data_IF_601094491549
#
_entry.id   IF_601094491549
#
_cell.length_a   1.000
_cell.length_b   1.000
_cell.length_c   1.000
_cell.angle_alpha   90.00
_cell.angle_beta   90.00
_cell.angle_gamma   90.00
#
_symmetry.space_group_name_H-M   'P 1'
#
loop_
_entity.id
_entity.type
_entity.pdbx_description
1 polymer ?
#
# COMPACT_ATOMS: atom_id res chain seq x y z
N UNK A 1 8.42 10.29 -20.49
CA UNK A 1 7.91 9.69 -19.90
C UNK A 1 7.61 7.70 -19.21
N UNK A 2 6.20 8.03 -19.62
CA UNK A 2 5.66 7.42 -19.42
C UNK A 2 5.87 5.05 -20.12
N UNK A 3 6.46 5.50 -21.40
CA UNK A 3 7.42 4.40 -22.28
C UNK A 3 8.26 3.23 -21.27
N UNK A 4 9.13 4.49 -20.65
CA UNK A 4 10.87 4.22 -20.38
C UNK A 4 10.32 3.81 -18.90
N UNK A 5 9.44 4.54 -17.81
CA UNK A 5 8.96 4.15 -16.14
C UNK A 5 8.87 2.62 -16.04
N UNK A 6 9.78 2.26 -15.13
CA UNK A 6 9.66 0.73 -14.96
C UNK A 6 9.37 1.17 -12.79
N UNK A 7 8.38 -0.20 -12.76
CA UNK A 7 7.93 -0.71 -11.37
C UNK A 7 8.35 -2.83 -11.17
N UNK A 8 9.20 -2.69 -10.56
CA UNK A 8 9.52 -3.90 -9.89
C UNK A 8 8.96 -4.12 -8.68
N UNK A 9 8.28 -5.20 -8.93
CA UNK A 9 7.09 -5.48 -7.83
C UNK A 9 8.47 -6.81 -6.45
N UNK A 10 8.09 -6.57 -5.51
CA UNK A 10 9.07 -7.61 -4.78
C UNK A 10 8.59 -9.42 -4.89
N UNK A 11 9.02 -10.34 -5.25
CA UNK A 11 8.05 -11.63 -5.31
C UNK A 11 7.00 -11.67 -3.93
N UNK A 12 5.82 -11.66 -4.08
CA UNK A 12 5.19 -12.29 -2.98
C UNK A 12 3.83 -13.11 -3.41
N UNK A 13 3.40 -14.21 -1.90
CA UNK A 13 1.92 -14.56 -2.32
C UNK A 13 0.60 -13.75 -3.04
N UNK A 14 0.66 -14.15 -4.32
CA UNK A 14 -0.49 -13.28 -4.76
C UNK A 14 -2.21 -13.95 -3.85
N UNK A 15 -1.84 -14.93 -3.36
CA UNK A 15 -3.55 -15.49 -2.81
C UNK A 15 -3.72 -14.49 -1.27
N UNK A 16 -2.17 -13.92 -0.56
CA UNK A 16 -3.22 -13.06 0.17
C UNK A 16 -3.30 -11.62 0.37
N UNK A 17 -2.82 -11.20 -1.01
CA UNK A 17 -3.17 -9.75 -1.19
C UNK A 17 -4.79 -9.87 -1.10
N UNK A 18 -4.83 -8.24 -0.68
CA UNK A 18 -6.34 -7.40 -0.23
C UNK A 18 -6.80 -7.57 -2.11
N UNK A 19 -8.55 -7.72 -1.47
CA UNK A 19 -8.60 -7.95 -3.03
C UNK A 19 -9.61 -6.51 -3.27
N UNK A 20 -10.13 -6.56 -4.56
CA UNK A 20 -11.41 -5.36 -4.42
C UNK A 20 -12.68 -5.42 -3.79
N UNK A 21 -13.09 -6.54 -2.95
CA UNK A 21 -14.05 -6.52 -2.79
C UNK A 21 -13.93 -6.54 -1.02
N UNK A 22 -12.82 -5.91 -0.38
CA UNK A 22 -12.36 -5.80 0.47
C UNK A 22 -13.06 -4.24 0.98
N UNK A 23 -12.81 -3.75 2.21
CA UNK A 23 -13.21 -2.33 2.91
C UNK A 23 -12.26 -1.52 2.61
N UNK A 24 -10.98 -1.65 1.91
CA UNK A 24 -9.71 -1.24 1.24
C UNK A 24 -9.72 -1.37 0.42
N UNK A 25 -10.71 -1.52 -0.88
CA UNK A 25 -10.78 -1.96 -2.02
C UNK A 25 -9.64 -1.07 -2.90
N UNK A 26 -9.70 0.28 -2.92
CA UNK A 26 -8.51 1.16 -3.31
C UNK A 26 -7.40 0.64 -3.68
N UNK A 27 -6.45 -0.25 -2.59
CA UNK A 27 -5.49 -0.89 -2.46
C UNK A 27 -5.49 -2.51 -3.56
N UNK A 28 -7.04 -2.71 -3.67
CA UNK A 28 -6.72 -4.17 -4.60
C UNK A 28 -7.11 -3.13 -5.90
N UNK A 29 -7.38 -2.10 -6.21
CA UNK A 29 -7.55 -1.35 -7.22
C UNK A 29 -6.64 -0.81 -7.78
N UNK A 30 -5.27 -0.48 -6.51
CA UNK A 30 -4.27 -0.17 -6.96
C UNK A 30 -3.41 -1.50 -8.13
N UNK A 31 -3.60 -2.49 -7.03
CA UNK A 31 -2.88 -3.92 -7.43
C UNK A 31 -3.26 -3.96 -8.88
N UNK A 32 -4.56 -4.13 -9.20
CA UNK A 32 -5.25 -3.89 -10.46
C UNK A 32 -4.60 -3.46 -11.30
N UNK A 33 -4.98 -2.57 -11.40
CA UNK A 33 -4.53 -1.12 -12.50
C UNK A 33 -2.84 -1.71 -12.46
N UNK A 34 -1.66 -1.65 -11.70
CA UNK A 34 -0.78 -2.06 -12.10
C UNK A 34 -0.18 -3.01 -12.23
N UNK A 35 -1.16 -4.44 -12.10
CA UNK A 35 -1.12 -5.62 -12.51
C UNK A 35 -1.28 -5.22 -14.26
N UNK A 36 -2.16 -4.68 -14.87
CA UNK A 36 -2.79 -4.42 -16.06
C UNK A 36 -2.07 -3.40 -16.85
N UNK A 37 -1.01 -2.85 -16.47
CA UNK A 37 -0.18 -1.48 -17.01
C UNK A 37 1.17 -2.03 -17.48
N UNK A 38 1.40 -1.22 -18.24
CA UNK A 38 2.88 -1.43 -18.99
C UNK A 38 3.82 -1.07 -18.14
N UNK A 39 3.84 -0.93 -16.65
CA UNK A 39 4.96 -0.16 -15.90
C UNK A 39 5.42 -1.42 -15.43
N UNK A 40 5.33 -2.57 -15.31
CA UNK A 40 5.73 -3.51 -14.63
C UNK A 40 7.08 -4.08 -15.36
N UNK A 41 8.09 -4.53 -14.72
CA UNK A 41 8.89 -5.35 -15.39
C UNK A 41 9.08 -6.55 -14.27
N UNK A 42 9.83 -7.69 -14.55
CA UNK A 42 10.25 -8.72 -13.94
C UNK A 42 11.76 -8.30 -13.97
N UNK A 43 12.36 -7.34 -14.41
CA UNK A 43 14.02 -7.11 -14.43
C UNK A 43 13.85 -6.03 -13.59
N UNK A 44 14.84 -6.03 -12.36
CA UNK A 44 15.00 -4.99 -11.64
C UNK A 44 15.83 -3.72 -11.82
N UNK A 45 17.07 -4.37 -12.44
CA UNK A 45 17.96 -3.30 -13.06
C UNK A 45 17.26 -2.15 -13.91
N UNK A 46 16.39 -2.59 -14.62
CA UNK A 46 14.97 -1.49 -15.47
C UNK A 46 14.03 -1.47 -14.79
N UNK A 47 14.17 -1.42 -13.76
CA UNK A 47 13.11 -0.97 -12.59
C UNK A 47 13.88 0.63 -12.08
N UNK A 48 12.82 1.52 -11.97
CA UNK A 48 12.77 2.95 -11.60
C UNK A 48 12.48 3.19 -9.62
N UNK A 49 11.55 2.15 -9.58
CA UNK A 49 10.85 2.14 -8.17
C UNK A 49 10.26 0.40 -8.30
N UNK A 50 10.31 0.46 -6.51
CA UNK A 50 10.33 -1.28 -6.51
C UNK A 50 8.96 -0.87 -5.15
N UNK A 51 8.05 -2.10 -5.47
CA UNK A 51 6.70 -2.00 -4.76
C UNK A 51 6.75 -3.15 -3.74
N UNK A 52 6.66 -2.67 -2.61
CA UNK A 52 6.53 -3.52 -1.50
C UNK A 52 5.26 -3.97 -1.09
N UNK A 53 4.81 -5.24 -1.75
CA UNK A 53 4.04 -5.54 -1.20
C UNK A 53 3.15 -6.04 0.13
N UNK A 54 3.18 -5.00 0.86
CA UNK A 54 3.13 -5.17 2.53
C UNK A 54 1.45 -5.94 2.48
N UNK A 55 0.17 -5.56 1.93
CA UNK A 55 -1.00 -6.24 2.18
C UNK A 55 -0.89 -7.64 1.79
N UNK A 56 0.12 -8.32 1.27
CA UNK A 56 -0.26 -9.72 0.48
C UNK A 56 0.17 -10.34 1.59
N UNK A 57 1.01 -9.85 3.02
CA UNK A 57 1.54 -10.12 4.10
C UNK A 57 1.05 -10.07 5.42
N UNK A 58 -0.28 -9.81 5.12
CA UNK A 58 -0.86 -9.40 6.26
C UNK A 58 -1.24 -10.27 6.84
N UNK A 59 -1.62 -10.83 8.14
CA UNK A 59 -2.27 -12.31 8.71
C UNK A 59 -3.64 -11.81 8.32
N UNK A 60 -4.72 -12.73 8.42
CA UNK A 60 -6.38 -12.56 8.16
C UNK A 60 -6.57 -11.99 9.18
N UNK A 61 -8.25 -11.10 9.06
CA UNK A 61 -8.76 -10.93 9.94
C UNK A 61 -9.49 -12.43 10.78
N UNK A 62 -8.94 -11.91 11.98
CA UNK A 62 -9.20 -12.85 13.65
C UNK A 62 -7.64 -13.03 14.45
N UNK A 63 -6.26 -12.62 13.72
CA UNK A 63 -5.55 -12.70 14.39
C UNK A 63 -5.33 -11.27 14.95
N UNK A 64 -4.90 -11.01 16.35
CA UNK A 64 -4.27 -9.57 16.80
C UNK A 64 -3.75 -8.84 16.04
N UNK A 65 -3.89 -7.49 16.30
CA UNK A 65 -3.16 -6.55 15.62
C UNK A 65 -1.58 -6.73 15.62
N UNK A 66 -1.36 -6.94 16.84
CA UNK A 66 0.15 -7.07 16.57
C UNK A 66 0.70 -8.40 15.90
N UNK A 67 -0.01 -9.55 16.34
CA UNK A 67 0.71 -10.73 15.43
C UNK A 67 0.45 -10.15 13.53
N UNK A 68 -0.54 -9.66 13.30
CA UNK A 68 -0.20 -8.98 12.08
C UNK A 68 0.53 -8.33 12.01
N UNK A 69 0.88 -6.88 13.01
CA UNK A 69 2.06 -5.84 12.65
C UNK A 69 3.20 -6.82 12.45
N UNK A 70 3.48 -7.54 13.27
CA UNK A 70 5.01 -8.35 13.30
C UNK A 70 5.34 -9.13 12.16
N UNK A 71 3.93 -9.78 11.56
CA UNK A 71 3.94 -10.56 10.13
C UNK A 71 4.48 -9.68 8.87
N UNK A 72 3.52 -8.41 8.82
CA UNK A 72 4.63 -7.53 8.23
C UNK A 72 5.96 -7.09 8.38
N UNK A 73 6.30 -6.84 9.75
CA UNK A 73 7.75 -6.46 9.88
C UNK A 73 8.46 -7.12 9.71
N UNK A 74 8.18 -8.81 9.70
CA UNK A 74 9.17 -9.80 9.64
C UNK A 74 9.05 -9.78 7.85
N UNK A 75 8.25 -9.80 7.46
CA UNK A 75 8.08 -9.62 5.88
C UNK A 75 9.16 -8.66 5.24
N UNK A 76 9.44 -7.23 5.83
CA UNK A 76 10.33 -6.49 5.52
C UNK A 76 11.54 -6.77 5.69
N UNK A 77 11.44 -6.75 6.65
CA UNK A 77 13.23 -7.09 7.34
C UNK A 77 13.80 -8.38 6.57
N UNK A 78 12.86 -9.17 6.10
CA UNK A 78 13.14 -10.66 5.22
C UNK A 78 13.65 -10.05 3.81
N UNK A 79 12.50 -8.75 3.41
CA UNK A 79 12.81 -8.59 1.91
C UNK A 79 14.20 -7.51 1.70
N UNK A 80 14.47 -6.81 2.77
CA UNK A 80 15.59 -6.22 2.98
C UNK A 80 16.84 -6.42 3.25
N UNK A 81 16.91 -7.88 4.04
CA UNK A 81 18.05 -8.50 3.55
C UNK A 81 18.32 -9.62 2.55
N UNK A 82 17.11 -10.24 1.83
CA UNK A 82 17.64 -11.24 0.89
C UNK A 82 17.67 -10.17 -0.33
N UNK A 83 17.09 -9.06 -0.41
CA UNK A 83 17.35 -8.31 -1.82
C UNK A 83 18.59 -7.10 -1.62
N UNK A 84 19.18 -7.21 -2.24
CA UNK A 84 20.32 -6.15 -2.46
C UNK A 84 19.79 -5.09 -3.48
N UNK A 85 18.61 -4.88 -3.80
CA UNK A 85 18.15 -3.81 -4.57
C UNK A 85 17.66 -2.73 -3.62
N UNK A 86 17.50 -3.08 -2.01
CA UNK A 86 17.05 -2.04 -0.79
C UNK A 86 18.52 -1.48 -0.45
N UNK A 87 19.63 -1.73 -0.76
CA UNK A 87 20.60 -0.68 0.04
C UNK A 87 21.09 -0.30 -1.24
N UNK A 88 20.78 -0.04 -2.29
CA UNK A 88 21.18 1.01 -3.44
C UNK A 88 20.65 2.03 -3.21
N UNK A 89 19.44 2.60 -2.75
CA UNK A 89 18.55 3.63 -2.33
C UNK A 89 18.48 4.13 -0.83
N UNK A 90 18.79 2.92 0.30
CA UNK A 90 18.53 2.60 1.74
C UNK A 90 16.91 2.89 1.37
N UNK A 91 16.28 2.10 0.59
CA UNK A 91 14.84 2.64 0.65
C UNK A 91 14.09 3.65 -0.34
N UNK A 92 14.85 4.65 -0.69
CA UNK A 92 14.60 5.57 -1.10
C UNK A 92 13.59 5.54 -2.82
N UNK A 93 13.33 4.66 -3.34
CA UNK A 93 13.36 4.12 -4.21
C UNK A 93 12.03 3.42 -4.29
N UNK A 94 11.61 3.21 -3.15
CA UNK A 94 10.67 2.35 -2.61
C UNK A 94 9.54 2.71 -2.24
N UNK A 95 8.27 2.34 -2.63
CA UNK A 95 6.93 2.41 -2.11
C UNK A 95 6.00 0.95 -1.97
N UNK A 96 5.21 1.79 -1.07
CA UNK A 96 4.17 0.36 -0.64
C UNK A 96 2.81 1.19 0.02
N UNK A 97 2.12 0.52 -0.37
CA UNK A 97 0.43 0.82 -0.37
C UNK A 97 -0.26 0.59 0.83
N UNK A 98 -0.62 1.52 1.92
CA UNK A 98 -1.47 1.54 2.56
C UNK A 98 -2.98 1.72 2.84
N UNK A 99 -3.81 1.30 2.78
CA UNK A 99 -4.99 2.01 3.15
C UNK A 99 -5.89 1.41 4.63
N UNK A 100 -5.18 0.61 5.15
CA UNK A 100 -5.86 0.08 6.16
C UNK A 100 -5.05 0.46 7.95
N UNK A 101 -5.44 0.51 8.89
CA UNK A 101 -4.57 1.46 10.16
C UNK A 101 -3.51 -0.19 10.43
N UNK A 102 -3.57 -1.12 10.27
CA UNK A 102 -2.92 -2.13 10.52
C UNK A 102 -2.05 -2.04 9.65
N UNK A 103 -1.97 -1.24 8.98
CA UNK A 103 -0.35 -1.48 7.47
C UNK A 103 0.12 -0.53 8.00
N UNK A 104 -0.37 1.04 9.05
CA UNK A 104 0.55 2.22 9.58
C UNK A 104 1.00 1.59 10.84
N UNK A 105 0.49 0.67 11.47
CA UNK A 105 0.74 0.46 12.73
C UNK A 105 2.42 -0.54 12.55
N UNK A 106 1.93 -1.25 11.91
CA UNK A 106 2.80 -2.33 11.49
C UNK A 106 4.02 -1.76 10.70
N UNK A 107 4.43 -0.83 9.88
CA UNK A 107 5.45 -0.08 9.16
C UNK A 107 5.74 1.16 10.23
N UNK A 108 5.23 1.90 10.78
CA UNK A 108 5.68 2.30 11.87
C UNK A 108 6.83 2.16 12.81
N UNK A 109 6.90 0.46 12.92
CA UNK A 109 8.09 0.23 13.40
C UNK A 109 9.00 0.05 12.59
N UNK A 110 9.18 0.06 11.65
CA UNK A 110 10.16 -0.07 10.30
C UNK A 110 10.77 1.32 10.20
N UNK A 111 11.30 1.82 10.89
CA UNK A 111 11.65 2.86 10.79
C UNK A 111 12.58 3.67 9.87
N UNK A 112 12.94 2.72 8.95
CA UNK A 112 14.11 3.46 7.59
C UNK A 112 12.80 3.05 6.68
N UNK A 113 12.30 2.31 6.90
CA UNK A 113 10.65 2.42 5.97
C UNK A 113 9.94 3.47 5.65
N UNK A 114 9.25 3.63 6.63
CA UNK A 114 8.85 4.84 6.87
C UNK A 114 9.45 6.18 6.35
N UNK A 115 11.24 6.80 7.17
CA UNK A 115 11.42 7.42 6.29
C UNK A 115 11.83 7.91 5.11
N UNK A 116 12.31 6.37 4.24
CA UNK A 116 12.66 6.56 3.20
C UNK A 116 12.34 6.19 2.15
N UNK A 117 10.97 5.08 2.09
CA UNK A 117 10.43 4.84 1.23
C UNK A 117 9.20 5.51 0.97
N UNK A 118 8.72 5.69 -0.30
CA UNK A 118 7.44 6.79 -0.36
C UNK A 118 6.23 5.95 -0.30
N UNK A 119 5.39 6.58 0.97
CA UNK A 119 4.43 5.90 1.58
C UNK A 119 3.19 6.24 0.80
N UNK A 120 2.15 5.34 0.01
CA UNK A 120 1.15 5.44 -0.98
C UNK A 120 -0.29 5.25 -0.01
N UNK A 121 -0.92 6.73 0.49
CA UNK A 121 -2.29 6.32 1.56
C UNK A 121 -3.48 6.45 0.98
N UNK A 122 -4.06 5.79 1.47
CA UNK A 122 -5.78 6.21 1.09
C UNK A 122 -6.51 7.50 1.98
N UNK A 123 -6.57 8.00 1.98
CA UNK A 123 -7.25 9.06 2.34
C UNK A 123 -6.19 9.54 3.42
N UNK A 124 -5.05 10.18 3.69
CA UNK A 124 -4.21 10.41 4.76
C UNK A 124 -5.12 11.50 5.43
N UNK A 125 -5.35 11.59 6.90
CA UNK A 125 -5.69 12.60 7.70
C UNK A 125 -4.48 13.63 7.73
N UNK A 126 -4.78 14.79 8.35
CA UNK A 126 -3.71 15.66 8.93
C UNK A 126 -2.46 14.91 10.14
N UNK A 127 -3.58 14.19 10.65
CA UNK A 127 -3.23 13.50 12.21
C UNK A 127 -2.00 12.60 11.63
N UNK A 128 -2.21 11.51 10.35
CA UNK A 128 -0.85 10.35 9.79
C UNK A 128 0.20 10.97 9.64
N UNK A 129 0.91 9.87 9.92
CA UNK A 129 2.68 10.04 9.30
C UNK A 129 2.49 10.22 7.43
N UNK A 130 1.91 11.19 7.42
CA UNK A 130 1.97 11.50 6.04
C UNK A 130 3.10 12.92 5.71
N UNK A 131 3.90 12.72 4.76
CA UNK A 131 4.86 13.28 4.89
C UNK A 131 4.38 14.26 2.93
N UNK A 132 4.48 15.11 3.14
CA UNK A 132 3.40 15.98 1.69
C UNK A 132 4.65 16.04 0.65
N UNK A 133 6.00 15.77 1.28
CA UNK A 133 6.92 16.57 0.10
C UNK A 133 7.31 14.40 -0.12
N UNK A 134 6.98 13.61 0.14
CA UNK A 134 7.35 12.09 -0.20
C UNK A 134 6.29 11.70 -0.19
N UNK A 135 5.37 11.50 0.35
CA UNK A 135 4.27 10.29 0.31
C UNK A 135 3.25 11.09 -0.48
N UNK A 136 2.35 10.28 -1.33
CA UNK A 136 0.72 10.15 -1.92
C UNK A 136 -0.05 9.53 -1.85
N UNK A 137 -1.06 10.49 -2.00
CA UNK A 137 -2.36 10.27 -1.53
C UNK A 137 -3.03 9.18 -3.08
N UNK A 138 -3.98 7.86 -2.34
CA UNK A 138 -4.48 8.05 -3.09
C UNK A 138 -6.14 8.20 -3.31
N UNK A 139 -6.54 8.54 -4.16
CA UNK A 139 -8.29 8.92 -4.13
C UNK A 139 -9.29 7.52 -3.46
N UNK A 140 -10.01 8.65 -2.97
CA UNK A 140 -10.84 7.67 -2.00
C UNK A 140 -11.70 6.67 -3.06
N UNK A 141 -12.03 5.44 -2.98
CA UNK A 141 -13.40 5.23 -4.10
C UNK A 141 -14.56 5.50 -3.23
N UNK A 142 -15.68 6.48 -3.44
CA UNK A 142 -16.63 6.65 -3.58
C UNK A 142 -17.11 5.48 -3.59
N UNK A 143 -17.95 4.85 -2.97
CA UNK A 143 -18.41 3.93 -3.17
C UNK A 143 -19.77 4.65 -3.78
N UNK A 144 -20.58 3.93 -4.93
CA UNK A 144 -21.99 4.73 -5.76
C UNK A 144 -21.93 5.42 -4.35
N UNK A 145 -22.50 6.57 -4.73
CA UNK A 145 -23.38 7.15 -3.45
C UNK A 145 -24.65 6.15 -3.48
N UNK A 146 -24.90 5.91 -2.31
CA UNK A 146 -26.16 5.29 -1.81
C UNK A 146 -26.85 6.49 -1.95
N UNK A 147 -27.58 6.70 -2.92
CA UNK A 147 -28.76 7.74 -3.42
C UNK A 147 -29.89 6.50 -2.41
N UNK A 148 -29.68 6.67 -0.94
CA UNK A 148 -30.90 6.69 -0.07
C UNK A 148 -32.01 7.48 -0.96
N UNK A 149 -32.94 6.53 -1.72
CA UNK A 149 -34.21 7.61 -1.88
C UNK A 149 -34.23 8.41 -0.97
N UNK A 150 -34.55 10.02 -1.45
CA UNK A 150 -34.61 10.45 -0.59
C UNK A 150 -35.89 10.11 0.77
N UNK A 151 -35.41 9.80 1.96
CA UNK A 151 -36.21 9.23 3.03
C UNK A 151 -37.10 10.29 3.38
N UNK A 152 -38.09 10.73 3.10
CA UNK A 152 -38.93 11.94 3.96
C UNK A 152 -38.88 12.07 5.24
N UNK A 153 -37.57 12.60 5.74
CA UNK A 153 -37.39 13.26 7.21
C UNK A 153 -38.05 14.43 7.62
N UNK A 154 -39.36 14.52 7.41
CA UNK A 154 -39.97 16.19 7.71
C UNK A 154 -39.73 16.47 9.22
N UNK A 155 -38.39 15.72 10.46
CA UNK A 155 -38.45 16.50 11.11
C UNK A 155 -37.19 16.56 11.81
N UNK A 156 -36.75 17.87 10.96
CA UNK A 156 -35.80 18.67 12.28
C UNK A 156 -35.94 20.13 11.20
N UNK A 157 -36.30 20.95 11.37
CA UNK A 157 -36.95 22.01 10.99
C UNK A 157 -36.76 23.52 12.27
#
# INVERSE_FOLDING_TARGET
MERKFKIFVYPHNTSSCRTLDDEYGNEGLFYLNLNQSRFLTKDPEKAHLFLIPISCHSLPAGRSEDERAIAVEDFVKSLISRYPYWNRTLGADHFFVTCADISVTATTRITNLVKNSIKVMCAPSYNDEYVPHKDVSLPQRVPPLALTPAGNDITNR
#
